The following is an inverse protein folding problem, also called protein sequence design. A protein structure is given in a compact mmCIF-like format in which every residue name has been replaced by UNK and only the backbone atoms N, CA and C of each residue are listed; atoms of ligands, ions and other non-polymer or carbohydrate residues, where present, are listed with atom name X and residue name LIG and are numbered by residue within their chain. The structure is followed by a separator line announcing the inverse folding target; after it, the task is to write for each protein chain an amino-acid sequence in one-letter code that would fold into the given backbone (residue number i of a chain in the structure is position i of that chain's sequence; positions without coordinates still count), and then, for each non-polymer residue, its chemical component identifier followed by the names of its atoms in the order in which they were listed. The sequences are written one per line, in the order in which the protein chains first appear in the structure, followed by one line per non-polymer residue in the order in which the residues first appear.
data_IF_556813090822
#
_entry.id   IF_556813090822
#
_cell.length_a   1.000
_cell.length_b   1.000
_cell.length_c   1.000
_cell.angle_alpha   90.00
_cell.angle_beta   90.00
_cell.angle_gamma   90.00
#
_symmetry.space_group_name_H-M   'P 1'
#
loop_
_entity.id
_entity.type
_entity.pdbx_description
1 polymer ?
#
# COMPACT_ATOMS: atom_id res chain seq x y z
N UNK A 1 -6.37 -13.78 -0.17
CA UNK A 1 -5.64 -12.91 -0.61
C UNK A 1 -5.33 -11.83 0.07
N UNK A 2 -3.61 -11.17 0.02
CA UNK A 2 -2.98 -10.46 0.67
C UNK A 2 -3.58 -8.81 0.54
N UNK A 3 -3.82 -8.22 1.12
CA UNK A 3 -4.40 -6.64 0.72
C UNK A 3 -3.08 -5.63 1.99
N UNK A 4 -2.36 -4.42 0.86
CA UNK A 4 -1.79 -3.23 1.72
C UNK A 4 -2.52 -2.66 1.63
N UNK A 5 -2.86 -2.05 3.21
CA UNK A 5 -3.39 -0.74 3.88
C UNK A 5 -2.46 0.19 4.54
N UNK A 6 -2.83 1.51 4.83
CA UNK A 6 -2.52 2.06 5.77
C UNK A 6 -3.69 2.55 6.56
N UNK A 7 -2.70 2.65 8.06
CA UNK A 7 -3.75 2.67 9.63
C UNK A 7 -3.33 3.83 10.13
N UNK A 8 -2.58 5.22 9.36
CA UNK A 8 -2.23 6.74 9.86
C UNK A 8 -2.82 7.50 9.26
N UNK A 9 -2.94 8.81 9.81
CA UNK A 9 -3.48 10.17 8.88
C UNK A 9 -2.39 10.21 7.46
N UNK A 10 -2.92 10.82 7.04
CA UNK A 10 -2.51 11.50 5.53
C UNK A 10 -2.03 10.62 4.38
N UNK A 11 -2.57 9.07 4.28
CA UNK A 11 -2.56 8.22 3.30
C UNK A 11 -1.63 7.81 3.11
N UNK A 12 -1.38 6.17 2.30
CA UNK A 12 -0.59 5.23 1.96
C UNK A 12 0.53 5.97 1.50
N UNK A 13 2.09 5.52 1.62
CA UNK A 13 2.86 5.42 1.31
C UNK A 13 3.97 4.57 1.03
N UNK A 14 4.65 4.52 0.27
CA UNK A 14 6.15 3.59 0.19
C UNK A 14 7.71 4.36 0.01
N UNK A 15 8.23 3.78 1.08
CA UNK A 15 9.96 4.04 0.80
C UNK A 15 10.40 3.76 -0.52
N UNK A 16 11.47 4.40 -0.34
CA UNK A 16 12.64 3.70 -1.46
C UNK A 16 13.05 2.32 -1.28
N UNK A 17 13.04 1.65 0.25
CA UNK A 17 13.35 0.60 0.16
C UNK A 17 12.21 -0.53 -0.27
N UNK A 18 11.19 -0.76 -0.63
CA UNK A 18 10.35 -1.24 -1.08
C UNK A 18 11.00 -1.62 -2.86
N UNK A 19 11.06 -0.20 -3.66
CA UNK A 19 11.48 0.18 -4.77
C UNK A 19 12.75 -0.58 -5.05
N UNK A 20 13.90 -0.70 -4.35
CA UNK A 20 15.22 -1.32 -4.40
C UNK A 20 14.52 -2.69 -4.45
N UNK A 21 13.85 -2.94 -3.48
CA UNK A 21 13.21 -4.71 -3.10
C UNK A 21 13.18 -5.05 -4.44
N UNK A 22 12.28 -4.34 -5.23
CA UNK A 22 11.37 -4.68 -6.40
C UNK A 22 12.29 -4.67 -7.70
N UNK A 23 13.51 -4.21 -7.50
CA UNK A 23 14.36 -3.73 -8.29
C UNK A 23 13.62 -2.26 -9.53
N UNK A 24 12.87 -1.64 -8.84
CA UNK A 24 12.32 -0.79 -9.88
C UNK A 24 12.76 0.61 -9.49
N UNK A 25 12.98 1.32 -10.45
CA UNK A 25 13.28 3.58 -10.74
C UNK A 25 13.11 3.47 -9.25
N UNK A 26 12.99 4.53 -8.59
CA UNK A 26 12.66 5.86 -8.29
C UNK A 26 12.30 6.42 -8.81
N UNK A 27 10.87 6.83 -7.75
CA UNK A 27 9.85 8.11 -8.94
C UNK A 27 10.56 9.61 -8.91
N UNK A 28 10.30 10.15 -9.97
CA UNK A 28 11.01 11.59 -9.69
C UNK A 28 10.04 12.35 -8.92
N UNK A 29 8.55 12.08 -8.63
CA UNK A 29 8.19 12.83 -7.60
C UNK A 29 7.86 12.27 -6.48
N UNK A 30 8.71 11.85 -6.38
CA UNK A 30 9.40 11.12 -4.34
C UNK A 30 9.61 12.09 -3.77
N UNK A 31 9.04 12.32 -2.60
CA UNK A 31 9.32 13.45 -1.98
C UNK A 31 8.80 14.69 -1.80
N UNK A 32 7.75 15.25 -2.65
CA UNK A 32 7.24 15.92 -2.91
C UNK A 32 6.01 16.58 -2.29
N UNK A 33 5.15 17.42 -1.91
CA UNK A 33 3.65 17.37 -1.53
C UNK A 33 3.79 17.31 0.49
N UNK A 34 5.03 17.66 1.05
CA UNK A 34 5.19 17.14 2.28
C UNK A 34 5.47 15.73 2.77
N UNK A 35 5.94 14.92 1.96
CA UNK A 35 6.10 13.63 1.93
C UNK A 35 7.84 13.87 2.52
N UNK A 36 8.18 12.69 2.89
CA UNK A 36 9.86 12.16 3.34
C UNK A 36 10.53 12.30 2.06
N UNK A 37 11.45 12.93 2.25
CA UNK A 37 12.75 12.59 0.27
C UNK A 37 12.36 11.11 0.65
N UNK A 38 12.33 9.92 1.29
CA UNK A 38 11.99 8.55 0.56
C UNK A 38 10.89 8.29 0.42
N UNK A 39 9.92 8.63 0.46
CA UNK A 39 8.63 8.52 0.46
C UNK A 39 7.81 8.56 -1.30
N UNK A 40 7.25 7.85 -1.56
CA UNK A 40 6.37 8.33 -2.28
C UNK A 40 4.99 7.97 -2.62
N UNK A 41 3.90 8.38 -2.82
CA UNK A 41 2.36 7.96 -3.20
C UNK A 41 2.76 6.96 -4.17
N UNK A 42 2.50 5.40 -4.12
CA UNK A 42 2.76 4.58 -5.15
C UNK A 42 1.37 4.71 -5.64
N UNK A 43 1.30 3.97 -7.04
CA UNK A 43 0.19 3.17 -7.82
C UNK A 43 0.63 2.36 -8.77
N UNK A 44 -0.19 2.13 -9.98
CA UNK A 44 0.14 0.78 -10.34
C UNK A 44 1.32 1.09 -11.17
N UNK A 45 1.57 2.03 -12.04
CA UNK A 45 2.45 2.96 -12.82
C UNK A 45 4.23 2.55 -12.58
N UNK A 46 4.10 3.20 -11.09
CA UNK A 46 5.53 3.44 -10.54
C UNK A 46 5.82 2.40 -9.96
N UNK A 47 4.63 0.95 -9.93
CA UNK A 47 5.11 -0.10 -9.44
C UNK A 47 5.23 -1.56 -10.65
N UNK A 48 5.03 -0.48 -11.87
CA UNK A 48 5.06 -1.44 -12.85
C UNK A 48 4.10 -2.36 -13.16
N UNK A 49 3.13 -2.01 -12.86
CA UNK A 49 1.88 -3.06 -12.72
C UNK A 49 0.57 -2.72 -14.18
N UNK A 50 0.57 -3.45 -14.96
CA UNK A 50 -0.22 -2.91 -15.64
C UNK A 50 -2.05 -3.84 -15.47
N UNK A 51 -2.88 -3.20 -15.21
CA UNK A 51 -4.08 -3.98 -14.90
C UNK A 51 -5.21 -2.56 -14.81
N UNK A 52 -6.52 -3.00 -14.51
CA UNK A 52 -7.85 -1.85 -15.23
C UNK A 52 -7.72 -1.87 -13.92
N UNK A 53 -7.92 -2.03 -12.53
CA UNK A 53 -8.16 -1.78 -11.08
C UNK A 53 -6.82 -0.84 -11.31
N UNK A 54 -6.87 0.69 -10.39
CA UNK A 54 -6.44 1.80 -10.36
C UNK A 54 -4.99 1.24 -8.47
N UNK A 55 -5.73 0.49 -7.94
CA UNK A 55 -5.31 -0.24 -6.72
C UNK A 55 -4.85 -1.57 -6.53
N UNK A 56 -4.78 -1.93 -8.11
CA UNK A 56 -3.91 -3.31 -8.08
C UNK A 56 -3.04 -3.41 -7.41
N UNK A 57 -2.01 -2.68 -7.21
CA UNK A 57 -0.35 -2.87 -6.66
C UNK A 57 -0.82 -3.34 -4.98
N UNK A 58 -2.01 -3.03 -4.95
CA UNK A 58 -2.05 -2.98 -3.13
C UNK A 58 -2.17 -5.08 -2.57
N UNK A 59 -2.32 -5.48 -3.85
CA UNK A 59 -2.62 -6.76 -3.48
C UNK A 59 -1.70 -7.94 -4.77
N UNK A 60 -1.04 -7.12 -5.19
CA UNK A 60 0.20 -7.85 -6.49
C UNK A 60 1.11 -8.66 -5.64
N UNK A 61 1.12 -9.84 -5.65
CA UNK A 61 2.12 -10.67 -5.17
C UNK A 61 3.87 -10.25 -4.90
N UNK A 62 4.18 -9.34 -5.84
CA UNK A 62 5.88 -9.41 -5.76
C UNK A 62 5.81 -7.86 -4.71
N UNK A 63 4.69 -7.37 -4.73
CA UNK A 63 4.62 -5.67 -4.03
C UNK A 63 4.15 -6.34 -2.66
N UNK A 64 3.29 -7.42 -2.26
CA UNK A 64 3.07 -7.76 -0.57
C UNK A 64 4.15 -8.50 -0.26
N UNK A 65 5.09 -9.29 -1.49
CA UNK A 65 6.54 -10.30 -0.71
C UNK A 65 7.66 -8.66 -0.63
N UNK A 66 7.79 -8.03 -1.16
CA UNK A 66 8.68 -6.88 -1.34
C UNK A 66 8.54 -6.26 0.27
N UNK A 67 7.14 -5.73 0.27
CA UNK A 67 6.91 -5.06 2.08
C UNK A 67 7.27 -5.96 2.98
N UNK A 68 6.82 -7.10 2.75
CA UNK A 68 7.05 -8.21 3.90
C UNK A 68 8.77 -8.17 3.87
N UNK A 69 9.48 -8.64 3.04
CA UNK A 69 10.86 -8.81 2.94
C UNK A 69 11.68 -7.39 3.85
N UNK A 70 11.23 -6.25 3.13
CA UNK A 70 11.77 -4.97 4.21
C UNK A 70 11.42 -4.42 5.20
N UNK A 71 10.13 -5.17 5.62
CA UNK A 71 9.25 -4.88 6.95
C UNK A 71 8.11 -3.94 6.68
N UNK A 72 6.82 -3.86 7.56
CA UNK A 72 6.05 -2.93 7.77
C UNK A 72 6.06 -1.64 7.90
N UNK A 73 7.14 -1.27 9.45
CA UNK A 73 7.75 0.02 9.63
C UNK A 73 8.88 0.77 8.46
N UNK A 74 9.59 -0.33 7.52
CA UNK A 74 10.82 0.01 7.15
C UNK A 74 10.04 0.84 5.71
N UNK A 75 9.38 0.26 5.57
CA UNK A 75 8.47 -0.07 3.98
C UNK A 75 7.55 0.89 3.81
N UNK A 76 6.88 1.62 5.12
CA UNK A 76 5.75 2.82 4.92
C UNK A 76 6.64 4.02 5.32
N UNK A 77 7.63 4.14 6.41
CA UNK A 77 8.51 4.88 6.98
C UNK A 77 7.87 5.60 7.40
N UNK A 78 8.21 7.28 7.39
CA UNK A 78 7.41 7.97 8.33
C UNK A 78 6.04 8.72 8.68
N UNK A 79 5.37 8.62 9.50
CA UNK A 79 3.78 8.87 9.27
C UNK A 79 3.13 7.91 8.55
N UNK A 80 3.72 6.65 8.11
CA UNK A 80 2.84 5.67 7.66
C UNK A 80 2.53 4.31 8.57
N UNK A 81 1.59 3.77 8.55
CA UNK A 81 1.38 2.17 9.51
C UNK A 81 1.18 1.47 8.82
N UNK A 82 1.78 0.52 7.74
CA UNK A 82 1.25 -0.55 6.93
C UNK A 82 0.80 -1.33 7.59
N UNK A 83 -0.29 -2.12 7.06
CA UNK A 83 -0.87 -3.52 7.53
C UNK A 83 -1.16 -4.27 5.91
N UNK A 84 -1.16 -5.33 6.53
CA UNK A 84 -1.63 -6.62 5.51
C UNK A 84 -2.63 -7.27 5.98
N UNK A 85 -3.65 -7.06 5.48
CA UNK A 85 -4.85 -7.83 5.77
C UNK A 85 -5.04 -8.90 4.56
N UNK A 86 -5.23 -10.09 5.64
CA UNK A 86 -5.47 -11.42 4.92
C UNK A 86 -7.14 -11.70 4.80
N UNK A 87 -7.62 -11.47 3.11
CA UNK A 87 -8.87 -11.40 3.11
C UNK A 87 -9.28 -12.91 1.85
N UNK A 88 -10.85 -13.52 2.29
CA UNK A 88 -11.37 -14.37 1.40
C UNK A 88 -10.93 -14.31 0.13
N UNK A 89 -10.48 -14.88 -1.12
CA UNK A 89 -10.32 -14.70 -2.24
C UNK A 89 -11.79 -14.46 -2.96
N UNK A 90 -12.61 -14.40 -2.79
CA UNK A 90 -13.98 -14.88 -3.27
C UNK A 90 -15.21 -13.75 -3.20
N UNK A 91 -14.48 -12.78 -2.31
CA UNK A 91 -15.30 -11.73 -1.88
C UNK A 91 -15.44 -10.76 -2.99
N UNK A 92 -16.38 -9.68 -2.90
CA UNK A 92 -16.48 -8.20 -3.64
C UNK A 92 -16.01 -7.57 -2.15
N UNK A 93 -15.17 -6.47 -2.42
CA UNK A 93 -14.65 -5.72 -1.21
C UNK A 93 -13.99 -4.41 -1.55
N UNK A 94 -13.72 -3.60 -1.06
CA UNK A 94 -14.10 -2.22 -1.18
C UNK A 94 -12.57 -1.45 -0.36
N UNK A 95 -11.85 -0.78 -0.37
CA UNK A 95 -10.92 0.15 0.55
C UNK A 95 -12.08 1.49 1.10
N UNK A 96 -11.93 1.67 2.33
CA UNK A 96 -12.50 3.19 2.56
C UNK A 96 -11.49 3.59 3.52
N UNK A 97 -11.27 5.09 3.12
CA UNK A 97 -10.57 5.96 3.64
C UNK A 97 -11.02 7.03 4.40
N UNK A 98 -10.62 7.29 5.52
CA UNK A 98 -10.93 8.19 6.78
C UNK A 98 -9.34 8.92 6.93
N UNK A 99 -9.30 10.19 6.60
CA UNK A 99 -7.91 11.27 6.82
C UNK A 99 -6.94 10.01 6.67
N UNK A 100 -6.71 9.22 5.70
CA UNK A 100 -5.92 8.72 5.55
C UNK A 100 -5.80 7.26 6.19
N UNK A 101 -6.71 6.95 7.03
CA UNK A 101 -6.53 5.70 7.91
C UNK A 101 -7.51 4.94 6.78
N UNK A 102 -7.35 3.99 6.58
CA UNK A 102 -8.17 3.28 5.61
C UNK A 102 -8.50 1.93 6.24
N UNK A 103 -9.49 1.28 5.94
CA UNK A 103 -10.10 -0.12 5.98
C UNK A 103 -11.04 -1.19 5.18
N UNK A 104 -10.82 -2.26 4.56
CA UNK A 104 -11.50 -3.21 4.10
C UNK A 104 -12.83 -3.12 4.65
N UNK A 105 -13.51 -2.94 3.60
CA UNK A 105 -15.41 -3.52 3.80
C UNK A 105 -15.77 -4.35 2.37
N UNK A 106 -16.65 -4.92 3.15
CA UNK A 106 -17.45 -5.99 1.95
C UNK A 106 -18.77 -6.16 2.28
N UNK A 107 -19.54 -6.53 2.18
CA UNK A 107 -20.94 -6.45 1.76
C UNK A 107 -21.25 -7.20 3.56
N UNK A 108 -20.95 -7.77 4.35
CA UNK A 108 -20.59 -8.41 5.66
C UNK A 108 -19.98 -8.26 6.80
N UNK A 109 -18.55 -7.66 6.13
CA UNK A 109 -17.38 -7.82 7.04
C UNK A 109 -16.37 -6.71 7.00
N UNK A 110 -15.41 -6.03 7.85
CA UNK A 110 -14.92 -4.98 8.71
C UNK A 110 -13.55 -5.24 8.43
N UNK A 111 -12.53 -4.98 7.83
CA UNK A 111 -11.19 -5.05 7.89
C UNK A 111 -10.34 -3.79 8.46
N UNK A 112 -9.76 -3.54 9.30
CA UNK A 112 -9.93 -4.55 10.48
C UNK A 112 -10.96 -4.16 11.24
N UNK A 113 -11.36 -5.44 12.34
CA UNK A 113 -12.62 -5.25 12.93
C UNK A 113 -12.67 -4.19 13.60
N UNK A 114 -13.85 -3.79 14.08
CA UNK A 114 -14.08 -2.48 14.39
C UNK A 114 -14.23 -3.16 16.57
#
# INVERSE_FOLDING_TARGET
MKVLINRDFGGIRLTRAVFLELGLPWPENAGRWGLAEDQVIPDNRTLGIVAEDPEAWRYDRRVIAAVERVGLEAGGGRNVELMIVDIPDDIAWEIRDEWGIESIHEKHRVWPPE
#
